data_IF_791797257617
#
_entry.id   IF_791797257617
#
_cell.length_a   1.000
_cell.length_b   1.000
_cell.length_c   1.000
_cell.angle_alpha   90.00
_cell.angle_beta   90.00
_cell.angle_gamma   90.00
#
_symmetry.space_group_name_H-M   'P 1'
#
loop_
_entity.id
_entity.type
_entity.pdbx_description
1 polymer ?
#
# COMPACT_ATOMS: atom_id res chain seq x y z
N UNK A 1 5.30 -19.11 -20.03
CA UNK A 1 4.52 -18.55 -19.39
C UNK A 1 4.06 -18.96 -18.32
N UNK A 2 4.66 -18.36 -16.79
CA UNK A 2 4.01 -18.44 -16.00
C UNK A 2 3.63 -17.32 -15.29
N UNK A 3 2.00 -17.67 -15.02
CA UNK A 3 0.85 -16.96 -14.02
C UNK A 3 1.30 -16.73 -12.94
N UNK A 4 1.57 -15.33 -12.60
CA UNK A 4 1.78 -14.68 -11.36
C UNK A 4 0.63 -15.10 -10.53
N UNK A 5 -0.10 -15.54 -9.10
CA UNK A 5 -0.93 -15.77 -8.70
C UNK A 5 -0.64 -14.82 -7.45
N UNK A 6 -1.94 -13.54 -7.83
CA UNK A 6 -2.00 -12.43 -7.54
C UNK A 6 -3.30 -12.12 -6.74
N UNK A 7 -2.98 -13.41 -5.61
CA UNK A 7 -4.25 -13.74 -4.11
C UNK A 7 -3.60 -13.16 -2.90
N UNK A 8 -2.32 -13.14 -2.91
CA UNK A 8 -1.62 -12.96 -1.40
C UNK A 8 -1.54 -11.47 -0.54
N UNK A 9 -1.33 -10.64 -1.43
CA UNK A 9 -1.92 -9.18 -1.02
C UNK A 9 -2.68 -8.63 -0.45
N UNK A 10 -4.36 -9.45 0.12
CA UNK A 10 -5.64 -8.66 0.62
C UNK A 10 -5.33 -9.38 2.05
N UNK A 11 -4.33 -10.10 2.53
CA UNK A 11 -4.40 -10.33 4.21
C UNK A 11 -3.52 -9.84 5.27
N UNK A 12 -2.48 -9.52 4.35
CA UNK A 12 -1.16 -8.73 4.86
C UNK A 12 -1.05 -7.22 5.38
N UNK A 13 -1.92 -6.19 4.63
CA UNK A 13 -1.71 -4.88 4.59
C UNK A 13 -2.81 -3.84 5.29
N UNK A 14 -3.92 -4.44 6.21
CA UNK A 14 -4.98 -3.45 6.51
C UNK A 14 -4.46 -3.34 7.42
N UNK A 15 -3.64 -2.04 7.30
CA UNK A 15 -3.64 -0.31 8.37
C UNK A 15 -2.96 0.54 7.91
N UNK A 16 -3.47 0.69 6.58
CA UNK A 16 -3.87 2.26 5.53
C UNK A 16 -5.06 2.22 4.58
N UNK A 17 -5.71 2.85 5.08
CA UNK A 17 -6.88 3.86 4.75
C UNK A 17 -8.08 3.13 3.60
N UNK A 18 -9.19 2.70 4.02
CA UNK A 18 -10.32 2.85 3.40
C UNK A 18 -11.13 3.84 2.88
N UNK A 19 -10.32 4.01 1.14
CA UNK A 19 -11.35 4.91 0.42
C UNK A 19 -11.98 4.28 -0.28
N UNK A 20 -13.39 4.61 0.04
CA UNK A 20 -14.40 3.61 -1.28
C UNK A 20 -14.56 4.34 -2.09
N UNK A 21 -14.65 3.88 -3.18
CA UNK A 21 -15.21 4.02 -4.36
C UNK A 21 -16.22 3.04 -4.92
N UNK A 22 -18.01 3.85 -4.63
CA UNK A 22 -19.06 3.77 -5.16
C UNK A 22 -19.26 3.78 -6.50
N UNK A 23 -19.44 1.99 -7.22
CA UNK A 23 -20.13 2.34 -8.55
C UNK A 23 -21.10 1.12 -8.74
N UNK A 24 -22.14 1.47 -8.26
CA UNK A 24 -23.31 1.42 -8.54
C UNK A 24 -23.45 0.94 -9.97
N UNK A 25 -24.18 0.28 -10.79
CA UNK A 25 -24.38 0.05 -12.21
C UNK A 25 -25.51 0.70 -12.38
N UNK A 26 -25.98 1.25 -13.14
CA UNK A 26 -27.35 1.96 -13.73
C UNK A 26 -27.76 1.20 -14.93
N UNK A 27 -28.75 0.37 -14.70
CA UNK A 27 -29.98 0.01 -16.08
C UNK A 27 -30.38 0.83 -15.92
N UNK A 28 -30.26 0.33 -17.91
CA UNK A 28 -31.14 1.65 -18.79
C UNK A 28 -31.90 1.01 -19.34
N UNK A 29 -32.90 1.03 -20.14
CA UNK A 29 -34.30 0.49 -21.14
C UNK A 29 -33.32 0.17 -22.43
N UNK A 30 -34.01 -0.70 -22.69
CA UNK A 30 -34.23 -0.92 -24.39
C UNK A 30 -35.43 -1.79 -24.37
N UNK A 31 -37.25 -1.43 -24.38
CA UNK A 31 -37.89 -2.32 -24.70
C UNK A 31 -38.25 -1.68 -26.75
N UNK A 32 -38.06 -2.80 -27.08
CA UNK A 32 -39.15 -3.40 -28.31
C UNK A 32 -39.43 -4.42 -28.48
N UNK A 33 -40.80 -5.21 -28.02
CA UNK A 33 -42.31 -5.46 -28.82
C UNK A 33 -42.02 -6.40 -29.73
N UNK A 34 -43.05 -7.39 -29.64
CA UNK A 34 -43.23 -8.76 -30.45
C UNK A 34 -44.45 -9.44 -30.13
N UNK A 35 -45.11 -9.28 -30.46
CA UNK A 35 -47.10 -10.08 -30.28
C UNK A 35 -46.71 -11.72 -30.71
N UNK A 36 -47.28 -12.06 -29.91
CA UNK A 36 -48.04 -12.95 -29.88
C UNK A 36 -49.29 -13.88 -28.84
N UNK A 37 -50.55 -13.86 -29.36
CA UNK A 37 -51.65 -14.27 -28.00
C UNK A 37 -51.73 -15.59 -28.67
N UNK A 38 -52.63 -16.63 -28.24
CA UNK A 38 -53.83 -16.51 -27.48
C UNK A 38 -53.75 -18.14 -27.18
N UNK A 39 -55.18 -18.89 -26.41
CA UNK A 39 -55.59 -19.29 -25.63
C UNK A 39 -55.97 -20.45 -25.52
N UNK A 40 -55.85 -21.52 -24.00
CA UNK A 40 -57.32 -22.12 -24.02
C UNK A 40 -57.18 -23.02 -22.45
N UNK A 41 -58.31 -22.79 -21.57
CA UNK A 41 -59.44 -23.07 -20.96
C UNK A 41 -59.04 -24.07 -19.94
N UNK A 42 -60.05 -23.71 -19.33
CA UNK A 42 -60.25 -24.43 -17.53
C UNK A 42 -59.57 -24.69 -16.40
N UNK A 43 -59.96 -24.71 -15.18
CA UNK A 43 -61.12 -24.92 -14.58
C UNK A 43 -61.10 -24.64 -13.13
N UNK A 44 -62.73 -24.35 -12.81
CA UNK A 44 -62.95 -24.07 -11.54
C UNK A 44 -62.12 -24.32 -9.93
N UNK A 45 -62.49 -23.94 -9.35
CA UNK A 45 -62.96 -23.91 -7.60
C UNK A 45 -62.66 -22.74 -6.25
N UNK A 46 -64.25 -22.34 -6.41
CA UNK A 46 -63.85 -21.19 -5.01
C UNK A 46 -63.46 -21.75 -3.82
N UNK A 47 -63.06 -20.96 -3.10
CA UNK A 47 -63.69 -20.95 -1.55
C UNK A 47 -63.25 -19.53 -0.85
N UNK A 48 -63.84 -18.70 -0.66
CA UNK A 48 -63.54 -18.00 0.48
C UNK A 48 -63.05 -18.32 1.97
N UNK A 49 -62.47 -17.96 2.80
CA UNK A 49 -62.38 -17.77 4.32
C UNK A 49 -61.18 -16.69 4.30
N UNK A 50 -62.17 -15.16 4.57
CA UNK A 50 -61.22 -14.17 5.58
C UNK A 50 -61.28 -14.97 7.51
N UNK A 51 -60.02 -14.98 7.42
CA UNK A 51 -60.23 -15.12 9.34
C UNK A 51 -58.97 -13.83 9.25
N UNK A 52 -59.17 -13.01 10.68
CA UNK A 52 -58.72 -11.70 11.07
C UNK A 52 -56.97 -12.31 11.33
N UNK A 53 -55.92 -11.22 11.35
CA UNK A 53 -54.72 -10.52 11.58
C UNK A 53 -54.59 -9.25 11.12
N UNK A 54 -54.98 -8.25 12.42
CA UNK A 54 -54.64 -8.03 13.83
C UNK A 54 -52.89 -6.79 13.52
N UNK A 55 -53.59 -5.61 13.75
CA UNK A 55 -52.68 -4.23 14.39
C UNK A 55 -52.16 -3.70 13.59
N UNK A 56 -52.72 -2.47 13.73
CA UNK A 56 -51.82 -0.88 13.95
C UNK A 56 -50.70 -0.94 13.49
N UNK A 57 -49.98 0.13 12.93
CA UNK A 57 -48.75 0.34 13.01
C UNK A 57 -48.88 1.76 12.44
N UNK A 58 -48.94 2.88 13.22
CA UNK A 58 -48.43 4.34 12.61
C UNK A 58 -48.19 5.22 14.04
N UNK A 59 -46.80 5.17 14.65
CA UNK A 59 -46.45 6.26 15.93
C UNK A 59 -44.59 6.46 15.35
N UNK A 60 -44.34 7.76 15.01
CA UNK A 60 -42.91 8.70 15.60
C UNK A 60 -42.11 8.23 15.23
N UNK A 61 -41.53 8.78 14.15
CA UNK A 61 -40.29 8.91 13.60
C UNK A 61 -40.16 10.42 14.43
N UNK A 62 -39.04 10.28 15.27
CA UNK A 62 -38.23 11.62 15.94
C UNK A 62 -37.47 10.91 17.10
N UNK A 63 -36.25 10.49 16.60
CA UNK A 63 -35.22 10.51 17.31
C UNK A 63 -33.88 11.26 16.47
N UNK A 64 -33.84 12.52 16.71
CA UNK A 64 -32.36 13.15 16.06
C UNK A 64 -31.05 12.46 16.29
N UNK A 65 -30.55 11.88 14.72
CA UNK A 65 -29.10 12.27 14.93
C UNK A 65 -28.16 13.47 15.55
N UNK A 66 -28.16 13.30 16.83
CA UNK A 66 -27.16 13.36 17.89
C UNK A 66 -25.85 12.55 18.09
N UNK A 67 -25.71 11.74 17.58
CA UNK A 67 -24.15 11.09 17.25
C UNK A 67 -23.35 11.26 16.45
N UNK A 68 -23.02 12.65 15.81
CA UNK A 68 -22.02 13.19 14.88
C UNK A 68 -20.89 13.88 15.50
N UNK A 69 -20.75 13.59 16.91
CA UNK A 69 -19.73 14.49 17.74
C UNK A 69 -18.64 13.80 18.54
N UNK A 70 -18.25 12.62 18.10
CA UNK A 70 -17.23 11.91 18.95
C UNK A 70 -16.51 11.02 17.79
N UNK A 71 -15.80 11.78 16.80
CA UNK A 71 -14.66 11.28 15.62
C UNK A 71 -13.98 12.44 15.49
N UNK A 72 -13.05 12.89 17.14
CA UNK A 72 -11.83 13.90 16.81
C UNK A 72 -11.01 13.46 18.17
N UNK A 73 -11.19 12.46 18.28
CA UNK A 73 -9.48 11.51 19.14
C UNK A 73 -8.35 11.74 17.97
N UNK A 74 -7.70 12.42 18.11
CA UNK A 74 -6.27 12.65 17.53
C UNK A 74 -5.78 10.82 17.49
N UNK A 75 -5.66 10.65 16.20
CA UNK A 75 -4.80 9.05 16.08
C UNK A 75 -4.01 8.60 17.60
N UNK A 76 -4.25 7.73 18.42
CA UNK A 76 -3.60 7.01 19.41
C UNK A 76 -2.12 7.35 19.44
N UNK A 77 -1.05 8.05 19.38
CA UNK A 77 0.30 8.20 19.23
C UNK A 77 0.84 6.74 20.04
N UNK A 78 1.52 5.86 18.63
CA UNK A 78 1.92 4.64 19.35
C UNK A 78 3.19 4.58 19.88
N UNK A 79 3.22 3.97 20.95
CA UNK A 79 4.23 4.40 22.02
C UNK A 79 5.31 3.72 21.36
N UNK A 80 4.99 2.96 20.52
CA UNK A 80 6.53 2.16 19.89
C UNK A 80 7.18 2.90 18.44
N UNK A 81 6.41 3.22 18.17
CA UNK A 81 7.07 4.38 17.04
C UNK A 81 7.55 5.17 17.25
N UNK A 82 7.50 5.60 18.23
CA UNK A 82 8.31 7.01 18.75
C UNK A 82 9.71 6.60 19.56
N UNK A 83 9.57 5.27 19.97
CA UNK A 83 11.26 4.75 20.34
C UNK A 83 12.03 3.99 18.95
N UNK A 84 11.06 3.54 18.43
CA UNK A 84 11.63 3.10 16.83
C UNK A 84 12.25 3.63 16.08
N UNK A 85 13.47 3.18 15.08
CA UNK A 85 13.89 4.06 14.26
C UNK A 85 14.33 3.23 12.87
N UNK A 86 13.75 2.68 11.88
CA UNK A 86 13.62 2.22 11.27
C UNK A 86 14.35 2.71 9.82
N UNK A 87 15.28 1.34 9.16
CA UNK A 87 16.69 1.32 8.51
C UNK A 87 16.48 3.02 7.48
N UNK A 88 15.67 3.13 7.07
CA UNK A 88 15.26 3.97 5.76
C UNK A 88 15.18 4.87 6.62
N UNK A 89 14.65 5.61 7.52
CA UNK A 89 15.38 7.12 8.39
C UNK A 89 16.07 7.25 8.84
N UNK A 90 17.09 5.95 9.17
CA UNK A 90 18.38 6.31 9.81
C UNK A 90 19.50 6.76 8.59
N UNK A 91 18.86 5.96 7.07
CA UNK A 91 19.73 6.01 6.43
C UNK A 91 19.35 7.15 5.31
N UNK A 92 18.58 7.66 5.45
CA UNK A 92 18.23 9.49 5.21
C UNK A 92 18.52 10.41 5.26
N UNK A 93 18.92 9.90 6.50
CA UNK A 93 19.79 11.33 7.88
C UNK A 93 20.77 11.32 7.75
N UNK A 94 21.92 10.54 7.56
CA UNK A 94 22.99 9.88 7.72
C UNK A 94 24.42 11.38 8.44
N UNK A 95 24.43 12.27 7.81
CA UNK A 95 25.36 13.78 7.70
C UNK A 95 24.54 14.34 8.85
N UNK A 96 23.35 14.66 9.02
CA UNK A 96 22.63 15.21 10.32
C UNK A 96 21.84 14.88 11.38
N UNK A 97 22.19 13.34 11.18
CA UNK A 97 22.82 12.30 13.08
C UNK A 97 24.07 12.64 13.09
N UNK A 98 25.40 12.66 12.16
CA UNK A 98 26.31 12.50 12.50
C UNK A 98 26.59 11.00 12.62
N UNK A 99 26.16 10.55 11.46
CA UNK A 99 26.93 8.97 11.30
C UNK A 99 28.23 8.60 10.93
N UNK A 100 28.89 7.66 12.01
CA UNK A 100 30.22 7.53 11.13
C UNK A 100 30.06 6.42 10.37
N UNK A 101 31.41 6.23 9.95
CA UNK A 101 31.70 5.05 8.82
C UNK A 101 31.72 3.26 9.61
N UNK A 102 31.80 3.57 10.81
CA UNK A 102 31.94 2.14 11.77
C UNK A 102 30.03 1.72 12.00
N UNK A 103 29.84 2.79 12.04
CA UNK A 103 28.08 2.70 12.53
C UNK A 103 27.12 2.39 11.51
N UNK A 104 27.86 3.18 10.35
CA UNK A 104 27.01 2.89 8.81
C UNK A 104 27.53 1.27 8.61
N UNK A 105 28.50 0.67 8.58
CA UNK A 105 28.82 -0.77 7.94
C UNK A 105 28.49 -1.53 9.29
N UNK A 106 28.45 -1.16 10.40
CA UNK A 106 27.62 -1.52 11.63
C UNK A 106 25.78 -2.13 10.92
N UNK A 107 25.48 -0.99 10.44
CA UNK A 107 23.93 -0.97 10.36
C UNK A 107 23.70 -1.77 8.65
N UNK A 108 24.67 -1.41 7.50
CA UNK A 108 24.84 -2.50 6.58
C UNK A 108 24.84 -3.90 6.95
N UNK A 109 25.65 -4.26 8.20
CA UNK A 109 25.55 -5.88 8.33
C UNK A 109 24.36 -6.09 8.86
N UNK A 110 23.68 -5.64 9.78
CA UNK A 110 22.25 -5.96 10.20
C UNK A 110 21.17 -5.71 9.64
N UNK A 111 21.22 -4.69 8.63
CA UNK A 111 19.91 -4.83 7.40
C UNK A 111 20.47 -6.48 6.71
N UNK A 112 21.79 -6.62 6.19
CA UNK A 112 21.92 -7.60 5.21
C UNK A 112 21.42 -9.21 5.94
N UNK A 113 21.79 -9.53 7.35
CA UNK A 113 21.74 -10.35 8.05
C UNK A 113 20.22 -10.71 8.16
N UNK A 114 19.42 -9.15 8.44
CA UNK A 114 17.84 -9.51 8.39
C UNK A 114 16.74 -9.19 6.93
N UNK A 115 18.08 -9.19 6.15
CA UNK A 115 17.10 -9.74 4.26
C UNK A 115 17.38 -11.26 4.29
N UNK A 116 18.79 -11.78 4.80
CA UNK A 116 18.75 -13.27 4.53
C UNK A 116 17.81 -13.86 5.18
N UNK A 117 17.25 -13.91 6.87
CA UNK A 117 16.36 -14.24 7.82
C UNK A 117 15.21 -14.13 7.63
N UNK A 118 14.65 -12.99 6.32
CA UNK A 118 13.42 -12.94 6.23
C UNK A 118 12.87 -13.06 4.78
N UNK A 119 14.06 -13.43 3.66
CA UNK A 119 13.51 -14.31 2.71
C UNK A 119 13.21 -15.46 3.10
N UNK A 120 14.36 -16.27 3.93
CA UNK A 120 13.70 -17.64 4.76
C UNK A 120 12.42 -17.51 5.39
N UNK A 121 12.15 -16.47 5.86
CA UNK A 121 10.70 -17.20 6.99
C UNK A 121 9.42 -16.20 6.02
N UNK A 122 9.86 -15.20 4.55
CA UNK A 122 8.70 -15.25 3.87
C UNK A 122 8.26 -16.44 3.06
N UNK A 123 9.43 -17.31 2.71
CA UNK A 123 8.84 -18.57 2.25
C UNK A 123 8.25 -19.79 2.68
N UNK A 124 8.48 -19.92 4.36
CA UNK A 124 7.71 -20.63 5.22
C UNK A 124 6.36 -20.07 5.23
N UNK A 125 6.31 -18.60 5.71
CA UNK A 125 4.71 -17.93 5.43
C UNK A 125 4.14 -18.85 4.35
N UNK A 126 4.77 -18.45 3.23
CA UNK A 126 4.03 -18.46 1.64
C UNK A 126 3.70 -20.40 1.55
N UNK A 127 4.66 -21.20 2.42
CA UNK A 127 4.23 -22.60 2.21
C UNK A 127 3.09 -23.10 2.97
N UNK A 128 3.28 -22.41 4.35
CA UNK A 128 2.07 -22.67 5.48
C UNK A 128 0.87 -21.98 4.98
N UNK A 129 0.62 -20.66 4.08
CA UNK A 129 -0.34 -20.19 3.55
C UNK A 129 -0.90 -21.06 2.36
N UNK A 130 -0.25 -21.46 1.53
CA UNK A 130 -0.25 -22.74 0.14
C UNK A 130 -0.87 -24.22 1.36
N UNK A 131 0.06 -24.16 1.46
CA UNK A 131 -0.78 -25.33 2.34
C UNK A 131 -2.24 -25.37 2.95
N UNK A 132 -2.51 -24.27 3.72
CA UNK A 132 -4.04 -23.47 4.11
C UNK A 132 -5.25 -23.72 2.89
N UNK A 133 -4.42 -23.12 1.70
CA UNK A 133 -5.47 -22.55 0.33
C UNK A 133 -5.82 -24.22 -0.14
N UNK A 134 -4.98 -25.15 0.08
CA UNK A 134 -5.08 -26.36 -0.17
C UNK A 134 -6.34 -27.03 0.29
N UNK A 135 -6.12 -26.85 1.79
CA UNK A 135 -7.39 -27.30 2.74
C UNK A 135 -8.89 -26.85 2.48
N UNK A 136 -8.36 -25.34 2.09
CA UNK A 136 -10.33 -24.41 2.03
C UNK A 136 -10.78 -24.85 0.54
N UNK A 137 -10.04 -25.31 -0.13
CA UNK A 137 -10.12 -25.67 -1.81
C UNK A 137 -11.72 -26.90 -1.99
N UNK A 138 -11.10 -27.78 -0.95
CA UNK A 138 -11.93 -29.09 -0.66
C UNK A 138 -13.27 -29.05 -0.73
N UNK A 139 -14.12 -29.94 -1.35
CA UNK A 139 -15.46 -29.71 -1.08
C UNK A 139 -16.44 -29.55 0.31
N UNK A 140 -15.50 -30.48 1.16
CA UNK A 140 -16.13 -30.36 2.22
C UNK A 140 -14.38 -30.05 3.30
N UNK A 141 -14.64 -29.63 4.25
CA UNK A 141 -13.61 -28.74 4.98
C UNK A 141 -13.24 -29.52 6.45
N UNK A 142 -12.18 -29.81 6.10
CA UNK A 142 -12.02 -29.99 7.58
C UNK A 142 -11.55 -29.30 8.61
N UNK A 143 -12.46 -28.69 9.53
CA UNK A 143 -12.37 -27.23 10.06
C UNK A 143 -11.26 -27.28 11.37
N UNK A 144 -10.56 -28.75 11.42
CA UNK A 144 -9.70 -28.87 12.81
C UNK A 144 -8.34 -28.72 12.00
N UNK A 145 -8.34 -29.15 10.80
CA UNK A 145 -6.75 -29.38 10.17
C UNK A 145 -6.65 -28.07 9.57
N UNK A 146 -7.67 -27.17 9.18
CA UNK A 146 -7.79 -25.35 8.49
C UNK A 146 -7.23 -24.93 10.09
N UNK A 147 -8.04 -24.81 11.01
CA UNK A 147 -7.02 -24.41 11.84
C UNK A 147 -6.03 -24.86 12.29
N UNK A 148 -5.54 -25.51 12.45
CA UNK A 148 -4.30 -25.99 12.85
C UNK A 148 -3.18 -25.84 11.93
N UNK A 149 -3.98 -25.29 10.64
CA UNK A 149 -2.63 -24.99 9.77
C UNK A 149 -2.73 -23.16 9.62
N UNK A 150 -3.75 -22.76 9.87
CA UNK A 150 -3.73 -20.98 10.33
C UNK A 150 -3.06 -21.09 11.43
N UNK A 151 -3.16 -21.79 12.81
CA UNK A 151 -1.88 -21.37 13.46
C UNK A 151 -0.87 -21.58 13.43
N UNK A 152 0.20 -22.49 12.30
CA UNK A 152 1.20 -22.26 11.56
C UNK A 152 1.49 -21.06 11.40
N UNK A 153 0.25 -20.53 10.45
CA UNK A 153 0.96 -19.11 9.76
C UNK A 153 1.18 -18.07 10.40
N UNK A 154 -0.02 -17.96 11.60
CA UNK A 154 0.65 -17.13 12.41
C UNK A 154 1.65 -17.66 13.49
N UNK A 155 1.80 -18.42 13.47
CA UNK A 155 3.24 -18.63 14.13
C UNK A 155 4.78 -17.81 13.58
N UNK A 156 4.68 -17.77 11.95
CA UNK A 156 5.21 -17.96 10.73
C UNK A 156 5.17 -15.93 11.16
N UNK A 157 4.09 -16.10 10.53
CA UNK A 157 4.24 -14.07 10.93
C UNK A 157 4.60 -13.50 12.43
N UNK A 158 4.61 -14.15 13.51
CA UNK A 158 4.70 -13.88 14.55
C UNK A 158 6.64 -13.87 14.43
N UNK A 159 7.57 -14.97 13.95
CA UNK A 159 8.91 -14.60 13.53
C UNK A 159 8.86 -13.91 13.00
N UNK A 160 8.40 -13.15 11.76
CA UNK A 160 8.89 -11.82 11.33
C UNK A 160 8.62 -10.94 11.61
N UNK A 161 7.81 -10.72 12.27
CA UNK A 161 7.08 -9.27 13.29
C UNK A 161 8.35 -9.79 14.26
N UNK A 162 8.96 -10.47 14.74
CA UNK A 162 10.32 -10.42 15.96
C UNK A 162 11.49 -10.46 15.23
N UNK A 163 11.53 -10.83 13.58
CA UNK A 163 13.07 -10.66 13.39
C UNK A 163 12.84 -9.10 12.94
N UNK A 164 11.54 -8.52 12.59
CA UNK A 164 11.72 -6.71 11.88
C UNK A 164 12.15 -5.93 13.93
N UNK A 165 11.42 -6.34 15.08
CA UNK A 165 11.58 -6.09 16.02
C UNK A 165 13.39 -5.92 16.33
N UNK A 166 13.98 -6.80 16.00
CA UNK A 166 15.14 -7.38 16.21
C UNK A 166 15.99 -6.79 15.03
N UNK A 167 16.06 -6.24 14.33
CA UNK A 167 16.21 -5.48 13.26
C UNK A 167 16.12 -4.13 14.08
N UNK A 168 15.15 -3.45 14.01
CA UNK A 168 15.14 -2.20 14.72
C UNK A 168 15.76 -1.96 15.74
N UNK A 169 15.82 -2.88 17.09
CA UNK A 169 16.50 -2.66 18.26
C UNK A 169 18.16 -2.79 18.03
N UNK A 170 18.60 -3.79 16.93
CA UNK A 170 19.95 -3.85 16.27
C UNK A 170 20.50 -2.83 15.57
N UNK A 171 19.68 -1.83 15.31
CA UNK A 171 20.08 -0.32 14.75
C UNK A 171 20.11 0.60 15.70
N UNK A 172 18.80 0.60 16.76
CA UNK A 172 18.90 1.62 18.00
C UNK A 172 20.04 1.22 18.98
N UNK A 173 20.94 0.19 19.18
CA UNK A 173 21.75 -0.20 19.77
C UNK A 173 22.96 0.50 19.61
N UNK A 174 22.92 0.82 17.86
CA UNK A 174 24.66 1.59 17.43
C UNK A 174 24.48 2.73 17.38
N UNK A 175 23.11 3.16 17.84
CA UNK A 175 23.04 4.81 17.60
C UNK A 175 23.51 5.86 19.24
N UNK A 176 24.08 6.50 19.13
CA UNK A 176 24.32 7.05 20.45
C UNK A 176 22.54 8.13 20.66
N UNK A 177 22.53 8.03 22.40
CA UNK A 177 21.23 8.92 22.87
C UNK A 177 21.54 10.11 21.86
N UNK A 178 22.12 10.72 21.82
CA UNK A 178 22.23 12.55 20.99
C UNK A 178 21.85 11.80 19.67
N UNK A 179 22.12 11.08 18.93
CA UNK A 179 21.83 10.27 17.28
C UNK A 179 20.09 10.21 17.52
N UNK A 180 19.67 9.71 18.93
CA UNK A 180 18.35 9.04 18.74
C UNK A 180 17.58 10.24 19.15
N UNK A 181 18.24 11.30 19.60
CA UNK A 181 17.59 12.32 20.07
C UNK A 181 17.25 13.33 18.77
N UNK A 182 18.40 13.40 17.76
CA UNK A 182 18.31 14.00 16.68
C UNK A 182 16.99 13.73 15.74
N UNK A 183 17.05 11.92 15.98
CA UNK A 183 15.93 11.04 14.85
C UNK A 183 14.69 11.40 15.20
N UNK A 184 14.54 11.74 16.48
CA UNK A 184 13.27 11.75 17.22
C UNK A 184 12.71 13.41 16.86
N UNK A 185 13.14 14.48 17.19
CA UNK A 185 12.65 15.58 16.49
C UNK A 185 12.69 15.74 14.84
N UNK A 186 13.41 14.92 13.82
CA UNK A 186 13.31 14.68 12.03
C UNK A 186 11.66 14.49 12.25
N UNK A 187 11.30 12.97 13.31
CA UNK A 187 9.67 12.63 13.46
C UNK A 187 8.95 13.60 13.60
N UNK A 188 9.37 14.25 14.38
CA UNK A 188 8.49 15.73 14.69
C UNK A 188 8.27 16.42 13.38
N UNK A 189 9.11 16.65 13.02
CA UNK A 189 8.88 17.85 12.14
C UNK A 189 8.48 16.79 10.98
N UNK A 190 8.72 16.11 10.71
CA UNK A 190 8.12 14.95 9.36
C UNK A 190 6.44 14.96 10.03
N UNK A 191 6.10 14.39 10.97
CA UNK A 191 4.94 14.46 11.51
C UNK A 191 4.02 16.04 11.45
N UNK A 192 4.67 17.14 11.78
CA UNK A 192 4.34 18.37 11.65
C UNK A 192 4.14 18.98 9.99
N UNK A 193 4.78 18.10 9.11
CA UNK A 193 4.97 18.26 7.70
C UNK A 193 5.77 19.73 7.28
N UNK A 194 6.74 19.41 8.44
CA UNK A 194 8.01 20.70 7.77
C UNK A 194 9.00 19.74 6.91
N UNK A 195 8.95 18.44 6.81
CA UNK A 195 9.90 18.06 6.25
C UNK A 195 9.18 16.56 5.78
N UNK A 196 9.61 16.10 4.47
CA UNK A 196 8.48 14.99 3.84
C UNK A 196 9.22 13.71 4.21
N UNK A 197 8.03 12.78 4.48
CA UNK A 197 8.49 11.49 4.95
C UNK A 197 9.50 11.34 3.65
N UNK A 198 10.43 10.06 4.28
CA UNK A 198 11.39 9.01 3.21
C UNK A 198 10.28 8.13 2.36
N UNK A 199 9.01 7.99 2.83
CA UNK A 199 7.99 7.48 1.79
C UNK A 199 7.58 8.05 0.28
N UNK A 200 7.60 9.53 0.62
CA UNK A 200 6.46 10.80 0.36
C UNK A 200 7.87 10.79 -0.87
N UNK A 201 8.92 11.05 -0.29
CA UNK A 201 10.38 11.37 -1.15
C UNK A 201 10.13 10.67 -2.35
N UNK A 202 10.29 9.09 -1.34
CA UNK A 202 10.39 8.12 -2.69
C UNK A 202 9.33 7.48 -3.70
N UNK A 203 8.44 7.94 -3.64
CA UNK A 203 6.99 8.17 -4.11
C UNK A 203 6.98 9.62 -5.31
N UNK A 204 7.33 10.68 -4.77
CA UNK A 204 7.83 11.70 -5.90
C UNK A 204 8.83 11.95 -6.48
N UNK A 205 10.27 11.11 -6.44
CA UNK A 205 10.79 10.76 -7.28
C UNK A 205 10.40 9.36 -8.20
N UNK A 206 9.76 8.27 -7.90
CA UNK A 206 9.22 7.39 -8.84
C UNK A 206 7.97 7.94 -9.74
N UNK A 207 7.00 8.96 -9.76
CA UNK A 207 6.49 9.79 -10.05
C UNK A 207 7.22 10.31 -11.13
N UNK A 208 8.34 11.26 -11.06
CA UNK A 208 8.72 12.07 -11.98
C UNK A 208 9.64 11.06 -12.93
N UNK A 209 10.28 10.29 -12.51
CA UNK A 209 10.81 9.10 -13.25
C UNK A 209 9.94 8.51 -13.79
N UNK A 210 8.46 8.30 -13.95
CA UNK A 210 7.61 7.81 -14.80
C UNK A 210 7.23 8.87 -15.77
N UNK A 211 7.12 9.85 -15.47
CA UNK A 211 7.31 11.18 -16.39
C UNK A 211 8.16 11.26 -16.91
N UNK A 212 9.60 11.65 -16.97
CA UNK A 212 10.52 11.60 -17.88
C UNK A 212 10.66 10.52 -18.86
N UNK A 213 10.08 9.00 -18.18
CA UNK A 213 10.25 7.93 -19.50
C UNK A 213 9.04 8.10 -20.43
N UNK A 214 8.17 8.66 -19.70
CA UNK A 214 6.77 9.33 -20.76
C UNK A 214 6.87 10.42 -21.93
N UNK A 215 7.61 11.33 -21.44
CA UNK A 215 8.13 12.46 -22.04
C UNK A 215 9.13 11.77 -22.92
N UNK A 216 10.60 10.70 -22.90
CA UNK A 216 11.43 10.52 -23.49
C UNK A 216 10.61 9.81 -24.53
N UNK A 217 9.28 9.15 -24.36
CA UNK A 217 9.08 8.13 -25.18
C UNK A 217 7.96 9.09 -26.55
N UNK A 218 7.32 10.17 -25.73
CA UNK A 218 6.78 10.71 -26.78
C UNK A 218 8.11 11.63 -27.54
N UNK A 219 8.65 12.20 -27.33
CA UNK A 219 10.26 12.69 -28.19
C UNK A 219 10.77 11.59 -29.34
N UNK A 220 10.74 10.35 -28.78
CA UNK A 220 10.86 9.17 -30.01
C UNK A 220 10.21 9.08 -30.65
N UNK A 221 8.66 9.23 -30.57
CA UNK A 221 7.57 9.23 -31.71
C UNK A 221 7.41 10.23 -32.32
N UNK A 222 7.75 11.30 -31.96
CA UNK A 222 8.52 12.80 -32.70
C UNK A 222 9.62 12.90 -33.45
N UNK A 223 10.12 11.91 -33.34
CA UNK A 223 11.78 11.67 -34.28
C UNK A 223 12.52 12.69 -33.51
N UNK A 224 12.28 12.95 -32.06
CA UNK A 224 13.32 14.39 -31.53
C UNK A 224 14.39 12.75 -31.33
N UNK A 225 15.77 13.44 -31.05
CA UNK A 225 16.85 12.85 -30.23
C UNK A 225 16.76 12.92 -28.05
N UNK A 226 16.41 11.67 -28.06
CA UNK A 226 15.94 11.50 -26.32
C UNK A 226 17.71 11.48 -26.00
N UNK A 227 18.94 11.67 -26.94
CA UNK A 227 20.52 11.05 -26.13
C UNK A 227 21.20 12.68 -25.00
N UNK A 228 20.19 13.48 -25.25
CA UNK A 228 20.24 14.59 -23.94
C UNK A 228 19.54 14.14 -22.33
N UNK A 229 18.42 13.09 -22.63
CA UNK A 229 17.95 13.10 -21.75
C UNK A 229 18.40 11.58 -21.17
N UNK A 230 18.99 10.89 -21.74
CA UNK A 230 19.61 9.74 -21.42
C UNK A 230 21.27 9.28 -20.50
N UNK A 231 21.55 10.58 -20.80
CA UNK A 231 22.38 11.60 -20.30
C UNK A 231 22.99 11.27 -18.63
N UNK A 232 21.62 12.55 -18.73
CA UNK A 232 21.20 13.51 -17.35
C UNK A 232 20.33 11.85 -16.77
N UNK A 233 19.73 10.76 -16.76
CA UNK A 233 19.36 9.78 -16.56
C UNK A 233 20.39 8.89 -15.71
N UNK A 234 21.50 8.64 -16.69
CA UNK A 234 23.03 7.95 -15.92
C UNK A 234 23.63 8.59 -14.66
N UNK A 235 23.25 9.77 -14.58
CA UNK A 235 23.53 10.54 -13.21
C UNK A 235 23.08 10.20 -12.56
N UNK A 236 21.40 9.72 -12.08
CA UNK A 236 20.35 9.16 -11.13
C UNK A 236 20.63 8.19 -10.43
N UNK A 237 21.55 7.05 -10.80
CA UNK A 237 21.80 6.08 -10.08
C UNK A 237 23.11 6.08 -9.21
N UNK A 238 23.74 6.91 -9.52
CA UNK A 238 25.02 7.10 -8.09
C UNK A 238 24.53 7.93 -7.05
N UNK A 239 23.28 8.75 -7.82
CA UNK A 239 22.74 9.94 -6.75
C UNK A 239 21.74 9.05 -5.74
N UNK A 240 20.98 7.82 -6.17
CA UNK A 240 20.13 7.05 -5.33
C UNK A 240 21.28 5.70 -4.63
N UNK A 241 22.20 5.44 -4.86
CA UNK A 241 22.97 4.83 -4.42
C UNK A 241 23.51 5.47 -2.89
N UNK A 242 23.88 6.93 -3.12
CA UNK A 242 24.08 7.89 -2.43
C UNK A 242 23.10 8.31 -1.15
N UNK A 243 21.83 8.20 -1.45
CA UNK A 243 20.71 8.57 -0.91
C UNK A 243 20.72 10.02 -0.74
N UNK A 244 21.12 10.44 -1.70
CA UNK A 244 21.05 11.88 -2.52
C UNK A 244 20.16 12.35 -2.82
N UNK A 245 18.65 12.29 -2.31
CA UNK A 245 17.15 12.45 -2.90
C UNK A 245 17.24 13.82 -3.49
N UNK A 246 17.24 14.62 -2.79
CA UNK A 246 17.59 16.10 -2.92
C UNK A 246 17.97 16.06 -4.16
N UNK A 247 19.12 16.17 -4.41
CA UNK A 247 20.04 15.84 -6.12
C UNK A 247 19.65 15.46 -6.83
N UNK A 248 18.39 13.84 -6.49
CA UNK A 248 18.00 12.99 -7.39
C UNK A 248 16.59 13.61 -7.91
N UNK A 249 16.33 14.76 -6.79
CA UNK A 249 15.10 15.27 -7.06
C UNK A 249 15.30 16.57 -8.29
N UNK A 250 15.95 17.05 -8.04
CA UNK A 250 16.30 18.02 -9.03
C UNK A 250 17.55 17.60 -10.16
N UNK A 251 17.90 16.72 -10.12
CA UNK A 251 18.25 16.09 -11.98
C UNK A 251 17.01 15.64 -12.82
N UNK A 252 15.86 14.92 -11.98
CA UNK A 252 14.53 14.50 -12.31
C UNK A 252 13.60 16.05 -13.00
N UNK A 253 13.74 17.06 -11.96
CA UNK A 253 13.08 18.27 -12.72
C UNK A 253 13.93 19.19 -13.78
N UNK A 254 15.35 19.06 -13.94
CA UNK A 254 16.16 18.99 -15.21
C UNK A 254 15.65 18.45 -16.49
N UNK A 255 15.69 17.02 -16.38
CA UNK A 255 14.97 16.43 -17.34
C UNK A 255 13.79 16.28 -17.73
N UNK A 256 12.95 16.94 -16.68
CA UNK A 256 11.67 16.92 -17.13
C UNK A 256 11.54 18.42 -17.92
N UNK A 257 12.17 19.36 -17.83
CA UNK A 257 11.87 20.78 -18.09
C UNK A 257 12.41 20.75 -19.71
N UNK A 258 13.69 19.73 -20.11
CA UNK A 258 14.37 19.27 -21.46
C UNK A 258 13.07 18.45 -22.36
N UNK A 259 12.78 17.99 -21.11
CA UNK A 259 11.59 16.94 -22.05
C UNK A 259 10.22 18.07 -22.36
N UNK A 260 10.18 19.51 -22.05
CA UNK A 260 9.08 20.40 -22.26
C UNK A 260 9.66 21.67 -23.03
N UNK A 261 10.82 22.07 -23.17
CA UNK A 261 11.69 22.61 -24.24
C UNK A 261 10.87 22.24 -25.75
N UNK A 262 10.14 23.03 -26.33
CA UNK A 262 9.74 22.97 -27.79
C UNK A 262 11.07 23.21 -27.92
N UNK A 263 11.39 22.40 -29.03
CA UNK A 263 12.14 22.28 -30.67
C UNK A 263 12.82 23.55 -30.84
N UNK A 264 14.01 23.72 -30.61
CA UNK A 264 14.39 24.81 -31.07
C UNK A 264 15.01 24.85 -32.79
N UNK A 265 13.84 25.39 -32.97
CA UNK A 265 13.94 25.54 -34.98
C UNK A 265 15.51 25.47 -34.72
N UNK A 266 15.74 24.32 -35.92
CA UNK A 266 16.70 24.28 -37.37
C UNK A 266 16.78 25.50 -38.00
N UNK A 267 17.06 26.17 -37.42
CA UNK A 267 17.92 27.46 -38.72
C UNK A 267 18.40 26.81 -39.63
#
# INVERSE_FOLDING_TARGET
MRKRIVVFDCWFNDRHTLVQRDQTPTHHDRQEMGTNSRPTHRNKRNATKNCMKSKTATLGILLLFTNRLLWAQAPPVDPLAENLFPPELVMQYPSEIGLTEDQRNGLMAEIQKAHERFSDLQQRLQKEGEALAVLLKMESIDKQAALAQFDKVLSQEREIKRAHLTLVLGIKDKLTSEQQAKLRDIKSKIAAGKIPSPGEVQRVLQGKVQQVQEGVQRWQNEGRDPSPVAELMQELEPLMKQAKHKEAEALLDRALKLLNEPEKDKK
#
